data_IF_039810033054
#
_entry.id   IF_039810033054
#
_cell.length_a   1.000
_cell.length_b   1.000
_cell.length_c   1.000
_cell.angle_alpha   90.00
_cell.angle_beta   90.00
_cell.angle_gamma   90.00
#
_symmetry.space_group_name_H-M   'P 1'
#
loop_
_entity.id
_entity.type
_entity.pdbx_description
1 polymer ?
#
# COMPACT_ATOMS: atom_id res chain seq x y z
N UNK A 1 -31.46 -47.57 -2.22
CA UNK A 1 -29.90 -47.85 -2.00
C UNK A 1 -29.10 -46.71 -0.45
N UNK A 2 -28.83 -46.60 0.47
CA UNK A 2 -27.94 -46.23 1.15
C UNK A 2 -26.96 -45.41 0.30
N UNK A 3 -26.42 -44.28 0.23
CA UNK A 3 -25.15 -43.63 -0.29
C UNK A 3 -24.16 -44.24 0.59
N UNK A 4 -23.31 -45.56 -0.05
CA UNK A 4 -21.82 -45.46 1.31
C UNK A 4 -21.16 -44.86 1.19
N UNK A 5 -21.01 -43.29 0.64
CA UNK A 5 -20.31 -42.39 1.18
C UNK A 5 -20.81 -41.16 1.90
N UNK A 6 -21.87 -41.44 2.72
CA UNK A 6 -22.39 -40.13 3.42
C UNK A 6 -21.42 -40.20 4.81
N UNK A 7 -21.61 -38.67 5.42
CA UNK A 7 -20.59 -38.45 6.45
C UNK A 7 -21.35 -38.78 7.50
N UNK A 8 -22.33 -39.45 8.12
CA UNK A 8 -22.78 -40.24 9.34
C UNK A 8 -22.40 -41.26 9.32
N UNK A 9 -22.16 -41.72 7.78
CA UNK A 9 -22.14 -43.64 7.28
C UNK A 9 -20.39 -44.04 7.81
N UNK A 10 -19.95 -43.29 7.08
CA UNK A 10 -18.35 -42.99 7.54
C UNK A 10 -17.44 -42.60 8.92
N UNK A 11 -18.41 -41.83 9.37
CA UNK A 11 -18.26 -41.60 10.87
C UNK A 11 -18.24 -42.64 11.80
N UNK A 12 -19.48 -43.05 11.47
CA UNK A 12 -19.87 -44.87 12.38
C UNK A 12 -18.79 -45.72 11.56
N UNK A 13 -18.54 -45.98 10.52
CA UNK A 13 -17.55 -47.25 10.30
C UNK A 13 -16.03 -46.59 10.91
N UNK A 14 -15.71 -45.21 10.60
CA UNK A 14 -13.90 -44.74 11.08
C UNK A 14 -14.41 -44.91 13.05
N UNK A 15 -15.41 -44.80 13.87
CA UNK A 15 -15.80 -45.14 14.92
C UNK A 15 -15.68 -46.32 15.74
N UNK A 16 -16.28 -47.45 14.76
CA UNK A 16 -15.98 -48.66 14.87
C UNK A 16 -14.40 -49.38 14.65
N UNK A 17 -13.66 -49.33 14.16
CA UNK A 17 -12.69 -49.01 13.91
C UNK A 17 -11.34 -48.21 14.60
N UNK A 18 -11.79 -47.58 15.75
CA UNK A 18 -11.27 -47.07 17.14
C UNK A 18 -10.34 -45.94 16.58
N UNK A 19 -10.73 -45.29 15.23
CA UNK A 19 -10.21 -44.09 15.02
C UNK A 19 -10.77 -42.98 15.25
N UNK A 20 -10.64 -41.42 15.19
CA UNK A 20 -11.98 -40.38 15.36
C UNK A 20 -11.73 -39.80 14.42
N UNK A 21 -12.62 -39.54 13.46
CA UNK A 21 -13.14 -38.43 12.37
C UNK A 21 -13.13 -37.73 12.81
N UNK A 22 -11.90 -36.72 12.74
CA UNK A 22 -12.44 -34.84 12.33
C UNK A 22 -13.14 -34.90 11.08
N UNK A 23 -14.15 -34.14 10.92
CA UNK A 23 -14.58 -33.52 9.80
C UNK A 23 -13.91 -32.59 9.65
N UNK A 24 -13.39 -32.67 8.25
CA UNK A 24 -12.56 -31.82 7.73
C UNK A 24 -13.25 -30.20 7.77
N UNK A 25 -13.40 -29.68 8.46
CA UNK A 25 -13.24 -27.96 8.28
C UNK A 25 -12.92 -27.52 6.78
N UNK A 26 -14.31 -26.91 6.30
CA UNK A 26 -14.25 -26.35 4.74
C UNK A 26 -13.20 -25.34 4.89
N UNK A 27 -12.34 -25.11 4.56
CA UNK A 27 -11.30 -24.78 4.10
C UNK A 27 -11.84 -22.83 4.02
N UNK A 28 -10.98 -22.02 4.54
CA UNK A 28 -12.09 -20.30 3.96
C UNK A 28 -11.69 -20.02 2.69
N UNK A 29 -10.86 -20.71 2.11
CA UNK A 29 -10.77 -20.50 0.59
C UNK A 29 -12.26 -21.45 -0.37
N UNK A 30 -12.78 -22.59 -0.21
CA UNK A 30 -13.94 -22.77 -0.47
C UNK A 30 -15.16 -22.60 -0.28
N UNK A 31 -15.09 -22.27 1.20
CA UNK A 31 -16.65 -21.02 1.72
C UNK A 31 -16.31 -19.67 0.93
N UNK A 32 -15.63 -19.17 0.43
CA UNK A 32 -15.31 -17.68 -0.42
C UNK A 32 -15.91 -18.39 -1.60
N UNK A 33 -15.56 -19.32 -2.29
CA UNK A 33 -15.75 -19.55 -3.59
C UNK A 33 -17.39 -19.97 -3.37
N UNK A 34 -17.80 -21.14 -2.72
CA UNK A 34 -19.58 -21.35 -2.76
C UNK A 34 -20.53 -20.17 -2.22
N UNK A 35 -19.62 -19.06 -1.66
CA UNK A 35 -20.40 -17.94 -1.50
C UNK A 35 -20.20 -17.28 -2.44
N UNK A 36 -19.24 -16.85 -3.64
CA UNK A 36 -19.55 -16.14 -4.56
C UNK A 36 -20.42 -16.74 -5.55
N UNK A 37 -20.62 -17.54 -5.78
CA UNK A 37 -21.40 -18.82 -6.91
C UNK A 37 -22.35 -18.44 -6.37
N UNK A 38 -22.96 -18.15 -5.09
CA UNK A 38 -24.87 -18.52 -4.66
C UNK A 38 -24.66 -16.72 -5.01
N UNK A 39 -23.64 -15.76 -4.61
CA UNK A 39 -24.23 -14.27 -4.87
C UNK A 39 -24.26 -14.37 -6.19
N UNK A 40 -23.27 -14.50 -7.05
CA UNK A 40 -23.63 -14.38 -8.67
C UNK A 40 -24.98 -15.36 -9.38
N UNK A 41 -25.19 -16.45 -8.77
CA UNK A 41 -26.34 -16.91 -9.15
C UNK A 41 -27.67 -16.08 -8.73
N UNK A 42 -27.80 -15.41 -7.34
CA UNK A 42 -28.48 -14.45 -7.03
C UNK A 42 -28.90 -13.17 -8.09
N UNK A 43 -27.81 -12.34 -8.33
CA UNK A 43 -27.91 -11.59 -9.16
C UNK A 43 -27.63 -11.97 -10.30
N UNK A 44 -27.67 -13.29 -11.27
CA UNK A 44 -28.35 -13.54 -12.33
C UNK A 44 -30.10 -13.81 -12.17
N UNK A 45 -30.34 -14.13 -11.24
CA UNK A 45 -31.65 -14.15 -11.12
C UNK A 45 -32.73 -12.77 -11.23
N UNK A 46 -31.82 -11.77 -10.53
CA UNK A 46 -32.18 -10.64 -10.58
C UNK A 46 -32.30 -9.83 -11.88
N UNK A 47 -31.19 -10.26 -12.45
CA UNK A 47 -31.09 -9.77 -13.85
C UNK A 47 -31.85 -10.31 -15.19
N UNK A 48 -32.27 -11.69 -14.68
CA UNK A 48 -33.38 -11.98 -15.22
C UNK A 48 -34.90 -11.62 -14.98
N UNK A 49 -35.43 -11.45 -13.92
CA UNK A 49 -36.62 -10.78 -13.17
C UNK A 49 -36.50 -8.87 -14.35
N UNK A 50 -35.30 -7.77 -14.27
CA UNK A 50 -35.12 -7.01 -14.84
C UNK A 50 -35.48 -6.89 -15.98
N UNK A 51 -35.06 -7.84 -16.61
CA UNK A 51 -35.37 -8.09 -18.29
C UNK A 51 -36.96 -8.22 -18.67
N UNK A 52 -37.34 -9.25 -17.80
CA UNK A 52 -38.96 -9.59 -17.88
C UNK A 52 -40.24 -8.66 -17.69
N UNK A 53 -39.44 -7.54 -17.25
CA UNK A 53 -40.53 -6.43 -17.24
C UNK A 53 -40.76 -6.54 -15.76
N UNK A 54 -40.17 -7.25 -14.61
CA UNK A 54 -40.48 -7.32 -13.59
C UNK A 54 -41.31 -8.09 -12.88
N UNK A 55 -41.54 -9.49 -13.74
CA UNK A 55 -42.85 -10.09 -13.63
C UNK A 55 -41.55 -11.45 -12.69
N UNK A 56 -42.03 -11.54 -11.71
CA UNK A 56 -41.66 -12.95 -10.91
C UNK A 56 -41.95 -14.47 -11.27
N UNK A 57 -41.57 -15.13 -12.12
CA UNK A 57 -42.22 -16.72 -11.79
C UNK A 57 -42.26 -17.27 -10.34
N UNK A 58 -43.32 -18.31 -10.30
CA UNK A 58 -43.03 -18.49 -9.26
C UNK A 58 -41.80 -19.73 -8.65
N UNK A 59 -41.05 -20.75 -9.74
CA UNK A 59 -40.41 -21.26 -9.89
C UNK A 59 -38.96 -20.28 -9.32
N UNK A 60 -38.68 -18.68 -9.83
CA UNK A 60 -37.88 -18.03 -10.02
C UNK A 60 -37.63 -17.18 -8.40
N UNK A 61 -38.81 -16.93 -7.65
CA UNK A 61 -39.04 -16.51 -6.77
C UNK A 61 -38.47 -17.35 -5.19
N UNK A 62 -39.12 -18.80 -5.37
CA UNK A 62 -39.06 -19.54 -4.70
C UNK A 62 -37.46 -20.11 -4.53
N UNK A 63 -36.79 -20.19 -5.99
CA UNK A 63 -35.00 -19.94 -5.73
C UNK A 63 -34.48 -18.65 -5.33
N UNK A 64 -34.98 -17.89 -5.36
CA UNK A 64 -34.33 -16.56 -4.31
C UNK A 64 -34.82 -16.36 -2.77
N UNK A 65 -35.77 -16.45 -2.96
CA UNK A 65 -36.34 -16.59 -1.74
C UNK A 65 -35.73 -17.80 -0.28
N UNK A 66 -35.18 -19.13 -1.32
CA UNK A 66 -34.02 -20.14 -0.53
C UNK A 66 -32.57 -19.67 -0.35
N UNK A 67 -32.42 -18.57 -1.34
CA UNK A 67 -30.99 -18.16 -1.24
C UNK A 67 -30.96 -16.87 -0.72
N UNK A 68 -31.56 -15.88 -0.28
CA UNK A 68 -31.93 -14.58 -0.24
C UNK A 68 -32.74 -14.47 1.74
N UNK A 69 -33.04 -15.32 2.02
CA UNK A 69 -34.09 -15.41 3.22
C UNK A 69 -33.35 -14.73 4.36
N UNK A 70 -33.77 -14.12 5.03
CA UNK A 70 -33.30 -12.88 6.13
C UNK A 70 -32.72 -14.17 7.62
N UNK A 71 -33.88 -15.44 7.41
CA UNK A 71 -33.66 -16.49 8.65
C UNK A 71 -33.28 -17.73 8.24
N UNK A 72 -32.39 -17.81 7.40
CA UNK A 72 -32.27 -19.60 6.94
C UNK A 72 -31.61 -19.30 5.80
N UNK A 73 -31.04 -18.44 5.05
CA UNK A 73 -31.17 -18.51 3.69
C UNK A 73 -29.26 -19.04 3.47
N UNK A 74 -29.40 -19.40 2.38
CA UNK A 74 -27.85 -20.17 2.55
C UNK A 74 -26.84 -19.22 2.35
N UNK A 75 -26.92 -17.92 1.45
CA UNK A 75 -25.52 -17.35 1.77
C UNK A 75 -25.65 -16.93 3.31
N UNK A 76 -26.68 -16.45 4.13
CA UNK A 76 -26.55 -16.28 5.45
C UNK A 76 -26.23 -17.02 6.15
N UNK A 77 -26.25 -18.16 5.96
CA UNK A 77 -25.87 -19.58 6.58
C UNK A 77 -23.95 -19.58 6.58
N UNK A 78 -23.61 -19.34 5.26
CA UNK A 78 -22.50 -19.53 4.73
C UNK A 78 -21.44 -18.41 5.25
N UNK A 79 -22.02 -16.97 5.08
CA UNK A 79 -21.47 -16.07 5.70
C UNK A 79 -20.85 -16.23 7.20
N UNK A 80 -21.67 -16.67 8.13
CA UNK A 80 -21.73 -16.81 9.54
C UNK A 80 -20.40 -18.22 9.74
N UNK A 81 -20.87 -19.16 8.64
CA UNK A 81 -19.81 -19.94 9.05
C UNK A 81 -18.39 -19.21 8.68
N UNK A 82 -18.03 -18.70 7.57
CA UNK A 82 -16.86 -18.21 6.61
C UNK A 82 -16.58 -17.12 8.10
N UNK A 83 -17.43 -16.61 8.94
CA UNK A 83 -16.61 -15.49 10.13
C UNK A 83 -16.22 -16.39 11.17
N UNK A 84 -16.92 -17.46 11.23
CA UNK A 84 -16.29 -18.69 12.05
C UNK A 84 -15.25 -19.05 11.82
N UNK A 85 -14.79 -19.76 10.50
CA UNK A 85 -13.51 -20.47 10.02
C UNK A 85 -12.70 -19.18 9.82
N UNK A 86 -12.29 -18.11 9.58
CA UNK A 86 -11.79 -16.81 9.61
C UNK A 86 -11.27 -17.32 11.47
N UNK A 87 -12.36 -16.55 11.98
CA UNK A 87 -11.79 -16.69 13.16
C UNK A 87 -10.81 -17.99 13.69
N UNK A 88 -11.05 -19.11 13.42
CA UNK A 88 -10.20 -20.42 13.62
C UNK A 88 -8.97 -20.26 12.96
N UNK A 89 -8.69 -19.82 11.68
CA UNK A 89 -7.46 -19.24 10.96
C UNK A 89 -6.60 -18.40 11.18
N UNK A 90 -7.41 -17.53 11.99
CA UNK A 90 -6.43 -16.49 12.73
C UNK A 90 -5.99 -17.12 14.10
N UNK A 91 -6.83 -17.57 14.72
CA UNK A 91 -6.48 -18.51 16.55
C UNK A 91 -5.31 -19.24 15.73
N UNK A 92 -5.14 -20.32 14.63
CA UNK A 92 -4.11 -20.97 14.59
C UNK A 92 -3.14 -20.05 14.09
N UNK A 93 -2.93 -19.18 13.40
CA UNK A 93 -1.86 -18.99 13.06
C UNK A 93 -1.51 -17.88 14.02
N UNK A 94 -1.88 -17.27 14.92
CA UNK A 94 -1.67 -16.87 16.56
C UNK A 94 -0.86 -17.95 16.97
N UNK A 95 -1.59 -19.06 17.19
CA UNK A 95 -0.87 -20.44 17.71
C UNK A 95 0.51 -20.62 16.94
N UNK A 96 0.60 -20.47 16.11
CA UNK A 96 2.03 -21.06 15.67
C UNK A 96 2.75 -19.88 15.22
N UNK A 97 2.58 -19.01 15.52
CA UNK A 97 3.38 -17.55 15.99
C UNK A 97 4.35 -17.31 17.02
N UNK A 98 3.27 -17.96 18.11
CA UNK A 98 3.45 -18.53 19.55
C UNK A 98 4.94 -19.71 19.92
N UNK A 99 4.84 -20.73 18.75
CA UNK A 99 5.32 -22.06 18.93
C UNK A 99 6.75 -21.07 18.44
N UNK A 100 6.29 -21.11 17.06
CA UNK A 100 8.30 -20.57 16.43
C UNK A 100 8.79 -19.09 17.24
N UNK A 101 7.99 -18.22 18.14
CA UNK A 101 8.62 -17.33 19.24
C UNK A 101 9.14 -18.06 20.68
N UNK A 102 8.44 -19.46 20.80
CA UNK A 102 9.17 -20.43 21.57
C UNK A 102 10.36 -20.96 21.69
N UNK A 103 10.67 -20.83 20.37
CA UNK A 103 11.71 -21.92 19.74
C UNK A 103 12.52 -21.11 19.17
N UNK A 104 12.41 -19.60 19.15
CA UNK A 104 13.74 -18.70 18.79
C UNK A 104 14.05 -18.00 19.94
N UNK A 105 13.83 -18.58 21.07
CA UNK A 105 14.29 -17.87 22.30
C UNK A 105 14.42 -16.29 22.84
N UNK A 106 13.36 -15.77 22.26
CA UNK A 106 13.34 -14.54 22.34
C UNK A 106 11.69 -13.87 22.86
N UNK A 107 11.69 -12.92 23.66
CA UNK A 107 10.73 -12.39 24.05
C UNK A 107 9.28 -12.11 23.00
N UNK A 108 8.16 -12.43 24.02
CA UNK A 108 7.12 -12.85 23.36
C UNK A 108 6.79 -10.88 22.46
N UNK A 109 6.66 -11.18 20.96
CA UNK A 109 6.67 -10.07 19.87
C UNK A 109 4.92 -9.38 20.17
N UNK A 110 4.50 -10.14 20.88
CA UNK A 110 2.79 -9.64 20.88
C UNK A 110 2.37 -9.05 22.25
N UNK A 111 3.67 -8.96 22.80
CA UNK A 111 3.26 -8.28 24.25
C UNK A 111 2.88 -6.84 24.43
N UNK A 112 1.65 -6.81 23.78
CA UNK A 112 0.92 -5.09 23.82
C UNK A 112 -0.33 -5.47 22.83
N UNK A 113 -0.15 -6.28 21.78
CA UNK A 113 -0.90 -6.46 20.73
C UNK A 113 -2.59 -7.46 21.02
N UNK A 114 -3.05 -7.47 22.11
CA UNK A 114 -3.68 -8.21 22.28
C UNK A 114 -4.82 -8.30 21.44
N UNK A 115 -5.88 -8.92 20.47
CA UNK A 115 -6.89 -8.92 19.95
C UNK A 115 -7.78 -9.21 21.48
N UNK A 116 -8.71 -8.73 21.89
CA UNK A 116 -9.67 -8.88 22.70
C UNK A 116 -10.71 -9.52 22.00
N UNK A 117 -11.18 -10.49 22.58
CA UNK A 117 -12.32 -11.59 22.55
C UNK A 117 -13.19 -11.36 22.67
N UNK A 118 -13.75 -9.90 23.52
CA UNK A 118 -14.90 -9.41 24.25
C UNK A 118 -15.56 -8.47 23.11
N UNK A 119 -14.47 -7.52 23.02
CA UNK A 119 -14.73 -6.68 22.16
C UNK A 119 -14.72 -6.30 20.62
N UNK A 120 -13.44 -7.69 20.01
CA UNK A 120 -13.39 -7.40 18.89
C UNK A 120 -12.55 -6.67 17.52
N UNK A 121 -12.10 -5.34 18.97
CA UNK A 121 -11.06 -4.53 18.41
C UNK A 121 -9.83 -4.62 18.72
N UNK A 122 -8.50 -4.90 17.25
CA UNK A 122 -7.40 -4.96 17.34
C UNK A 122 -6.92 -4.50 15.85
N UNK A 123 -5.75 -3.81 16.04
CA UNK A 123 -5.17 -3.52 14.62
C UNK A 123 -4.70 -4.60 13.78
N UNK A 124 -5.57 -5.32 12.91
CA UNK A 124 -5.12 -6.34 12.25
C UNK A 124 -3.92 -5.90 11.47
N UNK A 125 -3.89 -4.58 10.97
CA UNK A 125 -2.92 -3.98 9.61
C UNK A 125 -1.66 -4.23 10.51
N UNK A 126 -1.29 -4.43 11.76
CA UNK A 126 0.05 -4.22 12.75
C UNK A 126 0.71 -5.86 12.77
N UNK A 127 -0.21 -7.28 12.20
CA UNK A 127 -0.06 -8.00 11.93
C UNK A 127 0.40 -8.42 11.15
N UNK A 128 0.13 -8.17 9.76
CA UNK A 128 0.84 -8.38 8.36
C UNK A 128 2.19 -8.04 8.41
N UNK A 129 2.12 -6.63 9.03
CA UNK A 129 3.85 -6.39 8.78
C UNK A 129 5.19 -6.39 10.01
N UNK A 130 4.68 -7.15 11.29
CA UNK A 130 5.19 -8.12 11.81
C UNK A 130 5.61 -9.55 11.25
N UNK A 131 4.96 -9.97 10.01
CA UNK A 131 6.16 -11.61 10.01
C UNK A 131 7.01 -11.68 9.22
N UNK A 132 8.23 -10.70 9.07
CA UNK A 132 8.88 -10.67 8.13
C UNK A 132 10.41 -10.07 8.39
N UNK A 133 10.74 -11.00 9.53
CA UNK A 133 12.48 -10.20 10.06
C UNK A 133 13.35 -10.83 8.89
N UNK A 134 13.52 -9.65 8.09
CA UNK A 134 13.96 -10.25 6.73
C UNK A 134 15.62 -10.25 7.30
N UNK A 135 16.14 -11.48 6.62
CA UNK A 135 17.10 -11.75 6.96
C UNK A 135 18.38 -11.23 5.75
N UNK A 136 17.92 -10.49 5.25
CA UNK A 136 18.93 -9.76 4.07
C UNK A 136 19.95 -9.31 4.83
N UNK A 137 21.00 -9.48 4.89
CA UNK A 137 22.44 -8.93 5.38
C UNK A 137 22.60 -7.71 4.55
N UNK A 138 21.74 -6.51 4.58
CA UNK A 138 21.78 -5.70 3.66
C UNK A 138 22.82 -4.80 4.66
N UNK A 139 24.07 -4.25 4.50
CA UNK A 139 24.84 -3.23 5.13
C UNK A 139 24.09 -1.96 5.52
N UNK A 140 24.82 -1.08 6.51
CA UNK A 140 24.17 0.12 7.10
C UNK A 140 24.10 0.87 5.83
N UNK A 141 22.39 0.89 5.60
CA UNK A 141 21.71 1.74 4.77
C UNK A 141 21.57 3.35 4.86
N UNK A 142 21.73 3.94 3.19
CA UNK A 142 22.33 5.34 3.43
C UNK A 142 20.85 6.15 3.20
N UNK A 143 20.26 5.91 2.07
CA UNK A 143 19.17 6.47 1.70
C UNK A 143 17.94 5.81 3.13
N UNK A 144 17.50 4.80 3.06
CA UNK A 144 16.45 3.94 4.22
C UNK A 144 17.03 4.18 6.21
N UNK A 145 16.12 4.62 6.82
CA UNK A 145 16.36 4.54 7.77
C UNK A 145 17.10 2.88 8.36
N UNK A 146 17.79 3.20 9.39
CA UNK A 146 18.60 2.13 9.73
C UNK A 146 17.96 1.40 11.08
N UNK A 147 16.24 1.26 10.89
CA UNK A 147 16.15 0.55 12.16
C UNK A 147 15.19 -0.69 10.93
N UNK A 148 14.44 -1.41 11.77
CA UNK A 148 13.48 -2.59 11.23
C UNK A 148 12.62 -1.96 9.94
N UNK A 149 11.76 -0.99 10.24
CA UNK A 149 10.91 -0.48 9.16
C UNK A 149 12.02 -0.16 8.11
N UNK A 150 13.05 0.54 8.22
CA UNK A 150 13.63 0.99 6.97
C UNK A 150 14.46 0.06 6.02
N UNK A 151 14.32 -1.09 6.53
CA UNK A 151 15.02 -2.15 6.03
C UNK A 151 13.96 -3.13 5.66
N UNK A 152 12.55 -2.88 6.00
CA UNK A 152 11.54 -3.42 5.28
C UNK A 152 11.41 -2.83 4.01
N UNK A 153 11.43 -1.41 4.00
CA UNK A 153 11.10 0.49 3.42
C UNK A 153 11.68 -0.47 2.00
N UNK A 154 12.90 -0.53 2.27
CA UNK A 154 14.06 -0.90 0.97
C UNK A 154 13.94 -2.16 0.37
N UNK A 155 13.71 -3.15 1.20
CA UNK A 155 13.46 -4.24 0.55
C UNK A 155 11.77 -4.13 -0.35
N UNK A 156 11.20 -3.79 -0.03
CA UNK A 156 9.70 -3.14 -0.66
C UNK A 156 10.06 -2.31 -1.67
N UNK A 157 10.93 -1.75 -2.18
CA UNK A 157 11.42 -0.83 -3.09
C UNK A 157 12.49 -1.93 -4.16
N UNK A 158 13.09 -2.47 -3.45
CA UNK A 158 13.76 -3.31 -4.08
C UNK A 158 13.32 -4.73 -4.98
N UNK A 159 12.03 -5.26 -4.25
CA UNK A 159 11.41 -6.03 -4.82
C UNK A 159 10.18 -5.60 -5.79
N UNK A 160 9.64 -4.27 -5.53
CA UNK A 160 9.22 -3.35 -6.99
C UNK A 160 9.94 -2.95 -7.68
N UNK A 161 11.25 -2.52 -7.63
CA UNK A 161 12.32 -2.45 -8.83
C UNK A 161 12.40 -4.01 -9.90
N UNK A 162 12.60 -5.15 -8.96
CA UNK A 162 12.43 -6.20 -9.73
C UNK A 162 11.87 -6.38 -10.40
N UNK A 163 10.15 -6.31 -10.09
CA UNK A 163 8.91 -7.00 -10.72
C UNK A 163 8.84 -5.71 -11.70
N UNK A 164 9.28 -4.57 -11.83
CA UNK A 164 8.76 -3.46 -12.51
C UNK A 164 9.55 -3.98 -13.95
N UNK A 165 10.69 -4.13 -13.31
CA UNK A 165 12.22 -4.66 -14.91
C UNK A 165 11.51 -5.68 -15.52
N UNK A 166 10.78 -6.98 -14.67
CA UNK A 166 10.39 -7.70 -15.22
C UNK A 166 8.97 -7.77 -16.54
N UNK A 167 8.32 -6.57 -16.21
CA UNK A 167 7.52 -6.11 -16.92
C UNK A 167 8.05 -5.01 -18.12
N UNK A 168 9.33 -4.68 -17.89
CA UNK A 168 9.90 -3.84 -19.45
C UNK A 168 11.02 -5.24 -19.92
N UNK A 169 10.79 -6.72 -19.93
CA UNK A 169 11.18 -7.48 -20.78
C UNK A 169 12.55 -7.71 -20.14
N UNK A 170 12.71 -8.12 -18.64
CA UNK A 170 13.88 -8.60 -17.84
C UNK A 170 13.42 -9.99 -17.26
N UNK A 171 14.37 -10.56 -16.68
CA UNK A 171 13.60 -12.09 -16.55
C UNK A 171 12.52 -12.01 -15.34
N UNK A 172 12.21 -13.37 -15.44
CA UNK A 172 10.92 -13.56 -14.60
C UNK A 172 11.66 -13.73 -13.43
N UNK A 173 10.98 -12.88 -12.31
CA UNK A 173 11.11 -12.61 -10.78
C UNK A 173 9.64 -13.28 -10.44
N UNK A 174 9.38 -14.09 -10.03
CA UNK A 174 7.75 -14.58 -9.71
C UNK A 174 7.64 -14.05 -8.07
N UNK A 175 8.90 -14.37 -7.49
CA UNK A 175 8.98 -13.96 -5.83
C UNK A 175 8.77 -12.65 -5.43
N UNK A 176 9.29 -12.21 -6.37
CA UNK A 176 8.51 -9.94 -6.77
C UNK A 176 7.11 -9.92 -7.04
N UNK A 177 7.31 -10.45 -8.27
CA UNK A 177 5.83 -10.70 -8.29
C UNK A 177 4.86 -10.93 -7.43
N UNK A 178 4.69 -11.92 -6.99
CA UNK A 178 4.14 -12.37 -5.79
C UNK A 178 3.57 -11.68 -5.15
N UNK A 179 5.02 -10.80 -4.04
CA UNK A 179 5.18 -9.74 -2.63
C UNK A 179 4.48 -8.72 -3.34
N UNK A 180 4.09 -8.38 -3.97
CA UNK A 180 3.61 -6.92 -4.47
C UNK A 180 2.48 -7.33 -4.73
N UNK A 181 2.19 -8.53 -5.55
CA UNK A 181 0.32 -8.58 -5.83
C UNK A 181 -0.23 -8.90 -3.75
N UNK A 182 0.65 -9.68 -3.01
CA UNK A 182 -0.04 -9.79 -1.89
C UNK A 182 0.07 -8.10 -0.94
N UNK A 183 0.35 -7.43 -1.23
CA UNK A 183 0.59 -6.33 -0.24
C UNK A 183 -0.05 -5.57 -1.43
N UNK A 184 -1.13 -5.27 -2.54
CA UNK A 184 -1.66 -4.72 -3.13
C UNK A 184 -1.14 -3.53 -4.00
N UNK A 185 -0.06 -3.44 -3.61
CA UNK A 185 1.03 -2.44 -4.70
C UNK A 185 0.98 -3.22 -6.11
N UNK A 186 0.02 -2.64 -6.96
CA UNK A 186 0.35 -2.56 -8.74
C UNK A 186 1.13 -1.69 -9.09
N UNK A 187 1.84 -2.56 -9.58
CA UNK A 187 3.26 -1.90 -10.93
C UNK A 187 2.04 -1.16 -11.97
N UNK A 188 1.51 0.20 -11.46
CA UNK A 188 0.53 0.69 -12.94
C UNK A 188 1.25 1.23 -13.81
N UNK A 189 1.57 1.00 -14.63
CA UNK A 189 1.46 2.01 -15.79
C UNK A 189 0.81 3.53 -16.01
N UNK A 190 1.75 5.01 -15.51
CA UNK A 190 1.04 6.22 -15.40
C UNK A 190 0.76 6.12 -17.31
N UNK A 191 -0.28 5.83 -18.21
CA UNK A 191 -0.34 6.16 -19.36
C UNK A 191 -0.03 7.58 -19.73
N UNK A 192 1.27 7.66 -20.63
CA UNK A 192 1.24 8.67 -21.17
C UNK A 192 0.80 9.12 -22.42
N UNK A 193 0.26 9.69 -22.79
CA UNK A 193 -0.77 9.97 -24.25
C UNK A 193 0.70 9.10 -25.65
N UNK A 194 0.59 8.24 -25.89
CA UNK A 194 1.82 7.40 -26.52
C UNK A 194 2.36 6.47 -26.18
N UNK A 195 1.74 5.22 -26.47
CA UNK A 195 2.50 4.14 -26.70
C UNK A 195 2.20 3.19 -25.00
N UNK A 196 1.65 2.54 -24.75
CA UNK A 196 1.30 2.06 -23.43
C UNK A 196 2.09 1.46 -23.14
N UNK A 197 3.29 0.84 -23.81
CA UNK A 197 5.05 -0.10 -23.53
C UNK A 197 6.19 0.93 -23.21
N UNK A 198 5.66 2.47 -22.55
CA UNK A 198 6.67 3.38 -22.52
C UNK A 198 6.03 4.68 -21.63
N UNK A 199 5.14 4.14 -21.06
CA UNK A 199 4.50 5.27 -19.49
C UNK A 199 6.04 5.01 -18.50
N UNK A 200 5.79 6.03 -18.01
CA UNK A 200 6.59 6.19 -16.72
C UNK A 200 5.53 5.47 -15.50
N UNK A 201 6.61 4.58 -14.81
CA UNK A 201 5.48 3.66 -13.51
C UNK A 201 5.31 4.71 -12.69
N UNK A 202 4.67 4.57 -11.86
CA UNK A 202 4.34 5.12 -10.21
C UNK A 202 5.58 4.20 -9.33
N UNK A 203 6.39 5.39 -8.44
CA UNK A 203 7.16 5.04 -7.32
C UNK A 203 6.59 4.39 -5.83
N UNK A 204 6.72 3.28 -5.55
CA UNK A 204 6.18 2.94 -4.54
C UNK A 204 6.36 3.91 -3.27
N UNK A 205 5.13 4.68 -2.51
CA UNK A 205 5.43 5.52 -1.40
C UNK A 205 6.64 5.37 -0.16
N UNK A 206 7.15 4.12 0.13
CA UNK A 206 8.53 3.85 0.75
C UNK A 206 9.87 4.64 -0.06
N UNK A 207 10.21 4.56 -1.20
CA UNK A 207 11.08 5.08 -2.09
C UNK A 207 11.03 6.73 -2.20
N UNK A 208 9.72 7.12 -2.43
CA UNK A 208 9.65 8.41 -2.25
C UNK A 208 10.35 9.03 -1.05
N UNK A 209 9.45 8.72 0.14
CA UNK A 209 9.91 9.14 1.44
C UNK A 209 11.70 9.25 1.76
N UNK A 210 12.04 7.97 1.34
CA UNK A 210 13.13 7.93 1.77
C UNK A 210 13.59 9.27 0.57
N UNK A 211 13.79 9.39 -0.74
CA UNK A 211 14.25 10.47 -1.59
C UNK A 211 14.10 11.60 -0.90
N UNK A 212 12.49 11.95 -0.10
CA UNK A 212 12.39 13.41 0.24
C UNK A 212 13.27 13.81 1.56
N UNK A 213 13.25 13.00 2.41
CA UNK A 213 14.01 12.77 3.86
C UNK A 213 15.13 12.69 3.19
N UNK A 214 16.06 12.39 2.65
CA UNK A 214 17.36 12.08 2.20
C UNK A 214 17.66 13.74 1.40
N UNK A 215 17.10 14.07 0.63
CA UNK A 215 17.17 15.07 0.09
C UNK A 215 17.14 16.39 1.08
N UNK A 216 16.12 16.70 1.78
CA UNK A 216 15.85 17.58 2.63
C UNK A 216 17.20 17.23 3.74
N UNK A 217 17.92 16.59 4.31
CA UNK A 217 18.72 16.82 5.04
C UNK A 217 20.01 16.82 4.52
N UNK A 218 20.28 16.78 3.28
CA UNK A 218 21.49 17.06 2.22
C UNK A 218 21.56 18.42 2.15
N UNK A 219 20.20 18.87 1.16
CA UNK A 219 20.08 20.46 0.90
C UNK A 219 20.06 21.59 1.70
N UNK A 220 20.83 22.65 1.86
CA UNK A 220 21.14 23.89 2.73
C UNK A 220 19.10 24.97 2.10
N UNK A 221 19.27 25.29 1.10
CA UNK A 221 18.31 26.20 1.03
C UNK A 221 17.57 26.06 1.68
N UNK A 222 16.81 24.54 1.66
CA UNK A 222 15.31 24.26 1.68
C UNK A 222 14.92 24.41 3.46
N UNK A 223 15.95 24.42 3.51
CA UNK A 223 16.21 24.86 5.32
C UNK A 223 15.73 26.49 5.82
N UNK A 224 16.70 27.36 4.76
CA UNK A 224 16.87 28.68 4.81
C UNK A 224 15.53 29.60 4.05
N UNK A 225 14.79 28.63 2.76
CA UNK A 225 14.46 29.90 2.24
C UNK A 225 12.69 29.30 2.41
N UNK A 226 12.03 30.03 2.09
CA UNK A 226 10.32 29.96 2.01
C UNK A 226 9.92 28.83 0.68
N UNK A 227 9.15 27.49 0.79
CA UNK A 227 8.59 26.95 -0.16
C UNK A 227 7.59 27.18 -0.73
N UNK A 228 7.57 27.36 -1.51
CA UNK A 228 5.75 27.44 -2.38
C UNK A 228 5.26 26.50 -2.96
N UNK A 229 4.23 25.86 -2.89
CA UNK A 229 3.55 24.42 -3.94
C UNK A 229 3.48 25.31 -5.19
N UNK A 230 3.83 24.98 -6.64
CA UNK A 230 2.79 25.19 -7.50
C UNK A 230 2.68 24.65 -8.48
N UNK A 231 1.49 24.99 -9.06
CA UNK A 231 0.86 23.64 -9.76
C UNK A 231 1.10 24.06 -11.45
N UNK A 232 1.20 25.32 -11.75
CA UNK A 232 1.29 25.45 -13.05
C UNK A 232 3.02 25.98 -13.67
N UNK A 233 3.17 26.26 -15.02
CA UNK A 233 4.39 26.19 -15.07
C UNK A 233 4.87 27.76 -14.32
N UNK A 234 4.56 28.78 -14.26
CA UNK A 234 4.77 29.83 -13.55
C UNK A 234 4.14 30.27 -12.47
N UNK A 235 4.75 30.84 -11.27
CA UNK A 235 3.77 31.46 -10.43
C UNK A 235 4.66 32.69 -9.62
N UNK A 236 3.23 33.90 -9.73
CA UNK A 236 3.99 35.09 -9.34
C UNK A 236 3.93 35.68 -8.30
N UNK A 237 4.90 35.72 -7.10
CA UNK A 237 4.42 36.02 -5.79
C UNK A 237 4.70 37.63 -5.13
N UNK A 238 3.49 38.23 -5.09
CA UNK A 238 3.93 39.52 -4.69
C UNK A 238 4.50 40.17 -3.81
N UNK A 239 5.76 40.98 -3.95
CA UNK A 239 6.57 41.15 -3.17
C UNK A 239 6.26 42.83 -3.02
N UNK A 240 6.32 43.10 -1.19
CA UNK A 240 6.10 44.27 -0.77
C UNK A 240 7.59 45.21 -1.13
N UNK A 241 7.20 45.88 -1.88
CA UNK A 241 8.64 47.09 -2.24
C UNK A 241 8.63 48.00 -1.29
N UNK A 242 8.05 48.98 -0.88
CA UNK A 242 7.78 49.74 0.24
C UNK A 242 6.11 49.93 1.38
N UNK A 243 6.71 49.95 2.79
CA UNK A 243 5.90 49.63 3.77
C UNK A 243 4.91 51.06 3.40
N UNK A 244 3.82 51.32 4.57
CA UNK A 244 3.19 52.76 4.88
C UNK A 244 4.58 53.42 6.08
N UNK A 245 4.75 54.44 6.22
CA UNK A 245 5.62 55.11 7.39
C UNK A 245 4.62 55.86 8.06
N UNK A 246 5.19 55.37 9.17
CA UNK A 246 4.35 56.57 10.75
C UNK A 246 4.62 57.85 10.40
N UNK A 247 4.05 59.12 10.32
CA UNK A 247 4.56 59.87 10.14
C UNK A 247 4.10 60.61 11.55
N UNK A 248 4.98 62.17 12.41
CA UNK A 248 4.18 62.39 13.89
C UNK A 248 4.15 64.09 13.53
N UNK A 249 2.87 64.23 12.48
CA UNK A 249 1.89 65.69 12.44
C UNK A 249 1.97 66.60 13.48
N UNK A 250 2.84 67.74 13.54
CA UNK A 250 3.26 68.76 14.57
C UNK A 250 1.19 69.28 14.63
N UNK A 251 0.63 70.15 15.77
CA UNK A 251 -0.03 70.76 16.13
C UNK A 251 -1.33 71.37 15.38
N UNK A 252 -0.81 71.72 14.01
CA UNK A 252 -1.46 71.90 13.27
C UNK A 252 -1.16 71.59 11.49
N UNK A 253 -0.15 70.61 11.67
CA UNK A 253 0.17 69.68 10.60
C UNK A 253 -0.73 68.78 10.17
N UNK A 254 -0.96 68.85 9.05
CA UNK A 254 -2.05 67.56 8.19
C UNK A 254 -0.88 66.67 7.92
N UNK A 255 -1.62 65.36 8.47
CA UNK A 255 -0.70 63.84 8.21
C UNK A 255 -0.52 63.47 6.72
N UNK A 256 0.67 63.37 6.15
CA UNK A 256 0.98 63.10 5.02
C UNK A 256 0.53 61.31 4.74
N UNK A 257 -0.45 61.28 3.51
CA UNK A 257 -0.83 59.76 3.40
C UNK A 257 0.66 59.09 2.50
N UNK A 258 0.37 57.41 3.47
CA UNK A 258 1.65 57.01 2.51
C UNK A 258 1.36 55.85 2.12
N UNK A 259 1.50 55.21 1.06
CA UNK A 259 0.67 54.52 0.36
C UNK A 259 1.78 53.10 0.37
N UNK A 260 1.08 52.04 0.07
CA UNK A 260 2.11 50.70 0.19
C UNK A 260 1.95 50.23 -0.94
N UNK A 261 3.33 50.12 -1.58
CA UNK A 261 3.84 49.32 -3.38
C UNK A 261 3.89 48.45 -3.32
N UNK A 262 3.32 47.70 -4.11
CA UNK A 262 3.45 46.19 -4.37
C UNK A 262 4.33 46.08 -5.67
N UNK A 263 5.07 45.39 -5.73
CA UNK A 263 5.71 44.51 -6.69
C UNK A 263 5.11 42.79 -6.68
N UNK A 264 5.72 42.63 -8.01
CA UNK A 264 5.76 41.54 -8.44
C UNK A 264 7.14 40.34 -9.13
N UNK A 265 7.37 39.45 -8.26
CA UNK A 265 8.38 38.23 -8.71
C UNK A 265 7.78 37.32 -9.59
N UNK A 266 8.06 36.99 -10.72
CA UNK A 266 7.74 35.60 -11.61
C UNK A 266 8.91 34.61 -11.31
N UNK A 267 8.36 33.50 -10.67
CA UNK A 267 8.42 32.33 -10.35
C UNK A 267 8.68 31.58 -12.20
N UNK A 268 9.38 30.60 -12.33
CA UNK A 268 9.26 29.83 -13.81
C UNK A 268 10.02 28.03 -13.18
N UNK A 269 8.88 27.46 -13.48
CA UNK A 269 9.57 25.70 -13.30
C UNK A 269 10.44 25.30 -14.72
N UNK A 270 11.32 25.17 -13.80
CA UNK A 270 12.62 24.32 -14.87
C UNK A 270 12.84 22.56 -13.86
N UNK A 271 12.62 21.81 -15.45
CA UNK A 271 12.69 20.67 -14.88
C UNK A 271 14.43 19.71 -15.17
N UNK A 272 14.41 19.00 -13.97
CA UNK A 272 15.44 18.80 -13.37
C UNK A 272 15.89 17.17 -13.71
N UNK A 273 16.98 16.40 -14.23
CA UNK A 273 16.85 15.12 -14.73
C UNK A 273 18.23 14.74 -13.85
N UNK A 274 18.18 13.82 -13.33
CA UNK A 274 19.34 12.26 -13.19
C UNK A 274 18.92 11.09 -13.95
N UNK A 275 19.73 10.78 -14.27
CA UNK A 275 20.23 9.43 -15.36
C UNK A 275 21.05 8.68 -15.04
N UNK A 276 20.54 7.67 -14.65
CA UNK A 276 22.18 6.19 -14.39
C UNK A 276 21.86 4.81 -15.04
N UNK A 277 22.46 4.06 -15.33
CA UNK A 277 22.22 2.99 -16.17
C UNK A 277 23.18 1.83 -15.11
N UNK A 278 22.32 0.73 -14.63
CA UNK A 278 23.12 -0.42 -13.98
C UNK A 278 22.57 -1.85 -14.86
N UNK A 279 23.72 -2.53 -14.31
CA UNK A 279 23.75 -3.72 -15.43
C UNK A 279 23.03 -4.69 -14.69
N UNK A 280 22.36 -5.40 -15.75
CA UNK A 280 21.31 -6.33 -15.54
C UNK A 280 21.60 -7.73 -14.16
N UNK A 281 22.97 -8.17 -14.34
CA UNK A 281 23.54 -9.25 -13.40
C UNK A 281 23.89 -7.96 -11.82
N UNK A 282 24.20 -6.93 -11.70
CA UNK A 282 24.76 -6.58 -10.69
C UNK A 282 23.49 -6.27 -9.60
N UNK A 283 22.00 -6.00 -10.61
CA UNK A 283 21.06 -5.78 -9.89
C UNK A 283 20.30 -7.16 -9.62
N UNK A 284 20.28 -8.30 -10.35
CA UNK A 284 19.42 -9.37 -9.24
C UNK A 284 20.40 -10.00 -8.47
N UNK A 285 21.64 -9.78 -7.94
CA UNK A 285 22.38 -10.01 -7.04
C UNK A 285 22.04 -8.87 -5.59
N UNK A 286 22.23 -7.51 -5.44
CA UNK A 286 22.48 -6.68 -5.10
C UNK A 286 21.62 -5.55 -5.22
N UNK A 287 20.46 -6.13 -5.49
CA UNK A 287 19.23 -4.95 -5.48
C UNK A 287 18.83 -4.27 -4.55
N UNK A 288 18.66 -4.34 -3.05
CA UNK A 288 18.41 -3.81 -1.86
C UNK A 288 19.69 -2.44 -2.08
N UNK A 289 21.31 -3.03 -1.90
CA UNK A 289 22.19 -2.51 -1.63
C UNK A 289 22.33 -1.12 -3.45
N UNK A 290 21.64 -1.19 -4.44
CA UNK A 290 22.04 -0.69 -5.06
C UNK A 290 21.10 0.08 -5.09
N UNK A 291 19.62 -0.18 -4.90
CA UNK A 291 18.59 0.62 -4.59
C UNK A 291 18.86 1.68 -3.37
N UNK A 292 19.35 1.54 -2.28
CA UNK A 292 19.83 2.40 -1.55
C UNK A 292 20.52 3.07 -1.85
N UNK A 293 21.84 3.21 -2.61
CA UNK A 293 23.25 3.71 -2.91
C UNK A 293 22.02 5.09 -4.27
N UNK A 294 21.54 4.04 -5.05
CA UNK A 294 20.94 5.52 -5.94
C UNK A 294 19.91 6.34 -5.47
N UNK A 295 19.19 5.83 -4.69
CA UNK A 295 18.07 6.53 -4.08
C UNK A 295 18.93 7.92 -3.57
N UNK A 296 19.98 7.44 -2.54
CA UNK A 296 20.91 8.28 -1.86
C UNK A 296 21.86 9.19 -2.46
N UNK A 297 22.21 8.85 -3.98
CA UNK A 297 22.77 9.68 -4.49
C UNK A 297 22.24 10.50 -5.28
N UNK A 298 21.10 10.33 -6.14
CA UNK A 298 19.87 11.36 -7.00
C UNK A 298 19.43 12.22 -5.80
N UNK A 299 19.31 11.76 -4.31
CA UNK A 299 18.83 12.75 -3.65
C UNK A 299 19.84 13.61 -3.47
N UNK A 300 21.23 13.65 -3.21
CA UNK A 300 22.30 14.26 -2.92
C UNK A 300 22.81 14.87 -4.18
N UNK A 301 22.75 14.55 -5.22
CA UNK A 301 23.21 15.84 -6.39
C UNK A 301 21.90 16.67 -6.58
N UNK A 302 20.19 15.72 -6.59
CA UNK A 302 19.26 16.73 -6.65
C UNK A 302 19.48 18.18 -5.66
N UNK A 303 20.08 17.94 -4.43
CA UNK A 303 19.87 18.90 -3.37
C UNK A 303 20.84 19.50 -3.90
N UNK A 304 22.29 19.27 -4.33
CA UNK A 304 23.43 20.08 -4.69
C UNK A 304 23.41 20.92 -5.57
N UNK A 305 22.43 20.34 -6.90
CA UNK A 305 22.16 21.30 -7.66
C UNK A 305 21.13 22.47 -7.74
N UNK A 306 20.51 22.18 -6.78
CA UNK A 306 18.80 23.29 -6.56
C UNK A 306 19.81 24.12 -5.38
N UNK A 307 20.72 23.54 -4.45
CA UNK A 307 21.98 25.11 -3.25
C UNK A 307 22.28 25.93 -4.24
N UNK A 308 23.36 24.97 -5.99
CA UNK A 308 23.80 25.72 -6.57
C UNK A 308 23.19 26.70 -7.33
N UNK A 309 22.27 26.08 -7.86
CA UNK A 309 20.83 26.85 -8.96
C UNK A 309 20.20 28.23 -7.97
N UNK A 310 20.34 28.28 -6.86
CA UNK A 310 20.16 29.22 -5.80
C UNK A 310 20.72 30.16 -5.52
N UNK A 311 22.16 29.86 -5.69
CA UNK A 311 23.52 30.94 -5.31
C UNK A 311 24.03 31.21 -6.69
N UNK A 312 24.15 30.57 -7.48
CA UNK A 312 24.82 30.87 -8.95
C UNK A 312 23.87 30.80 -9.97
N UNK A 313 23.01 31.11 -10.01
CA UNK A 313 21.96 30.59 -11.04
C UNK A 313 21.54 31.85 -11.71
N UNK A 314 21.92 32.03 -13.29
CA UNK A 314 21.62 32.95 -13.93
C UNK A 314 20.29 33.21 -14.49
N UNK A 315 19.60 32.37 -14.06
CA UNK A 315 17.89 32.35 -14.77
C UNK A 315 17.40 31.32 -15.80
#
# INVERSE_FOLDING_TARGET
>A
MRNLYDWPTLQAAANRLGIVPVAKLASVKELKEELAEKTDRAEAIKNLVAAADGEWSDDLKGEWDALMAEEGGEITALTVQLKAAMKLEGEEKRLATLRLAREHGGSNPLEGTKFDIQTGEGHAGDMIDQHERFTYRAGRLNAFRNDDRGRRDAHCTAMWMRALLQQMGGPQDTEATEFIANRGLEIRAVATEGDSGSGGYLVPEPAEMAFIERREAVGVLRNLADRHVMTAESLTVPKLLTGPAVTYPGETGAGTASDQTWGQVRLSAAERMVLSYVSNRLRSDAAINIVDQFISRMAYEAAKQDDNEAVNGDG
#
